data_IF_142242174439
#
_entry.id   IF_142242174439
#
_cell.length_a   1.000
_cell.length_b   1.000
_cell.length_c   1.000
_cell.angle_alpha   90.00
_cell.angle_beta   90.00
_cell.angle_gamma   90.00
#
_symmetry.space_group_name_H-M   'P 1'
#
loop_
_entity.id
_entity.type
_entity.pdbx_description
1 polymer ?
#
# COMPACT_ATOMS: atom_id res chain seq x y z
N UNK A 1 -32.85 -34.58 23.59
CA UNK A 1 -32.00 -34.44 21.85
C UNK A 1 -32.43 -33.37 21.73
N UNK A 2 -33.27 -32.40 21.65
CA UNK A 2 -33.72 -31.42 20.82
C UNK A 2 -32.50 -30.00 20.91
N UNK A 3 -32.39 -30.09 22.36
CA UNK A 3 -31.18 -28.93 22.75
C UNK A 3 -29.74 -29.31 22.76
N UNK A 4 -29.42 -30.55 21.67
CA UNK A 4 -27.90 -30.81 20.99
C UNK A 4 -28.35 -30.38 19.86
N UNK A 5 -29.22 -30.81 19.16
CA UNK A 5 -29.27 -30.27 17.75
C UNK A 5 -29.07 -28.48 17.49
N UNK A 6 -29.85 -27.92 18.38
CA UNK A 6 -29.63 -26.67 18.40
C UNK A 6 -28.66 -26.12 17.96
N UNK A 7 -27.66 -26.35 19.17
CA UNK A 7 -26.29 -26.14 19.78
C UNK A 7 -24.99 -26.50 18.25
N UNK A 8 -25.38 -27.85 17.99
CA UNK A 8 -24.72 -28.18 16.45
C UNK A 8 -25.64 -27.65 15.44
N UNK A 9 -26.45 -27.05 15.40
CA UNK A 9 -26.61 -26.11 14.35
C UNK A 9 -26.43 -24.68 14.14
N UNK A 10 -26.12 -24.27 15.71
CA UNK A 10 -25.24 -22.77 16.31
C UNK A 10 -24.09 -22.88 15.50
N UNK A 11 -23.50 -24.29 15.89
CA UNK A 11 -21.91 -24.35 15.80
C UNK A 11 -21.81 -24.06 14.16
N UNK A 12 -22.61 -25.12 13.33
CA UNK A 12 -22.55 -25.54 12.13
C UNK A 12 -22.55 -24.21 10.79
N UNK A 13 -23.64 -23.12 11.19
CA UNK A 13 -23.73 -21.80 11.27
C UNK A 13 -22.44 -20.88 11.40
N UNK A 14 -22.03 -20.69 12.71
CA UNK A 14 -21.12 -20.22 13.24
C UNK A 14 -19.66 -20.48 12.10
N UNK A 15 -19.35 -21.76 11.68
CA UNK A 15 -18.36 -22.01 11.13
C UNK A 15 -18.61 -21.72 9.41
N UNK A 16 -20.06 -21.69 8.94
CA UNK A 16 -20.05 -21.38 7.98
C UNK A 16 -19.94 -19.56 7.36
N UNK A 17 -20.03 -19.04 8.41
CA UNK A 17 -19.66 -17.43 8.49
C UNK A 17 -18.49 -16.96 8.02
N UNK A 18 -17.35 -17.79 7.98
CA UNK A 18 -15.84 -17.55 8.13
C UNK A 18 -15.07 -18.10 6.67
N UNK A 19 -15.98 -17.84 5.56
CA UNK A 19 -15.47 -17.61 4.07
C UNK A 19 -16.38 -16.44 3.62
N UNK A 20 -16.07 -15.44 4.21
CA UNK A 20 -15.94 -14.03 3.05
C UNK A 20 -14.99 -13.96 3.03
N UNK A 21 -13.89 -14.19 1.60
CA UNK A 21 -13.03 -14.04 1.21
C UNK A 21 -13.25 -12.39 0.96
N UNK A 22 -12.41 -11.65 1.57
CA UNK A 22 -11.74 -10.49 1.30
C UNK A 22 -11.43 -10.18 -0.69
N UNK A 23 -12.34 -9.18 -1.58
CA UNK A 23 -12.30 -9.42 -2.34
C UNK A 23 -11.70 -8.11 -3.29
N UNK A 24 -10.77 -8.40 -4.56
CA UNK A 24 -10.17 -6.61 -5.07
C UNK A 24 -11.20 -5.14 -4.96
N UNK A 25 -12.79 -6.36 -5.19
CA UNK A 25 -13.74 -4.97 -5.23
C UNK A 25 -13.85 -4.61 -3.92
N UNK A 26 -13.72 -5.02 -2.76
CA UNK A 26 -14.27 -4.12 -1.29
C UNK A 26 -13.34 -3.02 -1.35
N UNK A 27 -12.12 -2.71 -1.76
CA UNK A 27 -11.25 -2.08 -2.04
C UNK A 27 -11.40 -0.63 -2.73
N UNK A 28 -11.63 -0.07 -2.53
CA UNK A 28 -11.17 1.42 -3.35
C UNK A 28 -9.74 1.78 -3.83
N UNK A 29 -9.21 1.12 -4.75
CA UNK A 29 -7.88 1.22 -5.50
C UNK A 29 -7.47 2.20 -6.35
N UNK A 30 -6.51 3.02 -5.91
CA UNK A 30 -6.05 4.32 -7.16
C UNK A 30 -4.47 3.94 -7.48
N UNK A 31 -4.30 4.53 -8.17
CA UNK A 31 -2.78 5.08 -8.88
C UNK A 31 -2.34 6.35 -9.01
N UNK A 32 -1.26 6.98 -8.56
CA UNK A 32 -0.84 8.24 -9.25
C UNK A 32 0.28 8.19 -8.93
N UNK A 33 1.18 8.55 -10.88
CA UNK A 33 2.77 8.91 -10.62
C UNK A 33 2.61 10.66 -10.25
N UNK A 34 3.02 10.77 -8.73
CA UNK A 34 3.10 11.88 -7.92
C UNK A 34 4.01 13.21 -9.35
N UNK A 35 4.90 12.73 -10.02
CA UNK A 35 5.85 13.80 -10.13
C UNK A 35 6.48 14.26 -9.25
N UNK A 36 6.96 13.76 -7.84
CA UNK A 36 7.33 14.33 -6.91
C UNK A 36 8.66 15.30 -7.35
N UNK A 37 9.11 16.25 -6.92
CA UNK A 37 9.94 16.90 -6.71
C UNK A 37 10.33 17.36 -5.39
N UNK A 38 11.67 17.92 -4.72
CA UNK A 38 12.01 17.94 -3.28
C UNK A 38 11.23 19.28 -3.19
N UNK A 39 11.08 20.34 -3.75
CA UNK A 39 10.39 21.24 -3.62
C UNK A 39 8.69 21.60 -3.79
N UNK A 40 8.24 20.56 -4.34
CA UNK A 40 7.11 20.85 -4.70
C UNK A 40 6.06 19.47 -3.86
N UNK A 41 6.71 18.48 -3.40
CA UNK A 41 6.10 17.24 -3.12
C UNK A 41 5.53 17.28 -1.67
N UNK A 42 5.61 18.50 -0.99
CA UNK A 42 5.03 18.42 0.57
C UNK A 42 3.35 19.04 0.01
N UNK A 43 3.11 20.21 -1.07
CA UNK A 43 1.94 20.54 -1.20
C UNK A 43 1.33 19.40 -1.98
N UNK A 44 2.00 18.82 -2.56
CA UNK A 44 0.86 17.54 -3.47
C UNK A 44 0.44 16.51 -2.73
N UNK A 45 1.03 16.08 -1.78
CA UNK A 45 0.38 15.18 -0.44
C UNK A 45 -0.51 15.74 0.46
N UNK A 46 -0.56 17.11 0.75
CA UNK A 46 -1.41 17.66 2.01
C UNK A 46 -2.27 18.57 1.13
N UNK A 47 -2.01 18.58 -0.45
CA UNK A 47 -3.63 19.09 -0.51
C UNK A 47 -3.93 17.89 -1.81
N UNK A 48 -3.49 17.66 -2.76
CA UNK A 48 -3.96 16.64 -3.54
C UNK A 48 -4.27 15.11 -3.01
N UNK A 49 -3.15 14.33 -2.55
CA UNK A 49 -3.23 12.90 -2.00
C UNK A 49 -4.01 12.97 -0.58
N UNK A 50 -3.74 13.88 -0.06
CA UNK A 50 -4.99 13.95 1.15
C UNK A 50 -6.39 13.90 0.76
N UNK A 51 -6.52 14.83 -0.14
CA UNK A 51 -8.24 15.24 -0.98
C UNK A 51 -8.69 13.42 -1.32
N UNK A 52 -7.54 12.63 -2.23
CA UNK A 52 -8.18 11.47 -2.88
C UNK A 52 -8.42 10.57 -1.40
N UNK A 53 -7.30 10.80 -0.21
CA UNK A 53 -7.77 9.49 0.73
C UNK A 53 -8.74 10.07 1.78
N UNK A 54 -9.23 11.37 2.06
CA UNK A 54 -9.94 11.69 3.26
C UNK A 54 -11.33 11.36 3.09
N UNK A 55 -11.85 11.13 4.35
CA UNK A 55 -13.32 10.81 4.95
C UNK A 55 -13.22 8.84 4.37
N UNK A 56 -14.76 8.76 4.85
CA UNK A 56 -15.59 7.49 5.02
C UNK A 56 -15.47 6.97 3.24
N UNK A 57 -15.68 7.78 2.16
CA UNK A 57 -15.89 7.83 1.08
C UNK A 57 -14.18 7.66 0.31
N UNK A 58 -13.10 7.97 0.87
CA UNK A 58 -12.00 8.15 -0.04
C UNK A 58 -11.38 7.09 0.08
N UNK A 59 -10.38 6.75 -0.89
CA UNK A 59 -9.41 5.53 -1.69
C UNK A 59 -9.11 4.68 -0.57
N UNK A 60 -8.98 3.75 -0.48
CA UNK A 60 -8.50 2.49 0.73
C UNK A 60 -7.05 1.87 0.45
N UNK A 61 -6.66 1.95 -0.51
CA UNK A 61 -5.38 1.67 -0.72
C UNK A 61 -4.57 2.54 -2.53
N UNK A 62 -3.79 3.53 -2.12
CA UNK A 62 -3.05 4.94 -3.21
C UNK A 62 -1.95 4.23 -3.32
N UNK A 63 -1.32 3.71 -4.42
CA UNK A 63 -0.27 3.22 -5.11
C UNK A 63 0.15 4.58 -5.72
N UNK A 64 1.51 5.14 -4.77
CA UNK A 64 1.94 6.78 -5.48
C UNK A 64 3.34 5.82 -6.45
N UNK A 65 3.51 6.53 -7.70
CA UNK A 65 4.74 6.25 -8.18
C UNK A 65 5.23 7.89 -8.21
N UNK A 66 6.98 7.98 -8.67
CA UNK A 66 7.40 9.14 -8.11
C UNK A 66 7.39 9.50 -7.03
N UNK A 67 6.70 9.74 -5.90
CA UNK A 67 6.51 9.71 -4.62
C UNK A 67 7.98 10.96 -3.98
N UNK A 68 8.62 10.89 -4.39
CA UNK A 68 9.62 12.13 -3.96
C UNK A 68 9.55 11.76 -2.50
N UNK A 69 9.56 13.35 -1.18
CA UNK A 69 9.48 12.84 0.31
C UNK A 69 8.27 12.36 0.80
N UNK A 70 7.83 11.71 1.86
CA UNK A 70 6.94 11.82 2.18
C UNK A 70 6.25 12.91 3.43
N UNK A 71 5.12 13.26 3.05
CA UNK A 71 4.61 14.46 4.52
C UNK A 71 5.40 14.43 5.28
N UNK A 72 5.43 15.90 6.07
CA UNK A 72 6.62 16.11 7.01
C UNK A 72 5.24 15.36 8.29
N UNK A 73 4.44 15.92 8.26
CA UNK A 73 3.54 14.96 9.13
C UNK A 73 3.42 13.67 9.98
N UNK A 74 3.82 12.61 8.80
CA UNK A 74 3.69 11.31 9.08
C UNK A 74 4.97 10.81 9.86
N UNK A 75 4.40 10.20 10.64
CA UNK A 75 5.36 9.61 11.46
C UNK A 75 5.77 8.03 11.57
N UNK A 76 6.86 7.67 11.72
CA UNK A 76 7.88 6.69 11.29
C UNK A 76 7.19 5.75 12.98
N UNK A 77 6.66 4.36 12.23
CA UNK A 77 6.19 3.43 12.89
C UNK A 77 7.63 2.75 14.07
N UNK A 78 8.29 2.13 13.36
CA UNK A 78 9.67 1.67 13.82
C UNK A 78 9.41 0.21 13.71
N UNK A 79 8.56 0.17 13.07
CA UNK A 79 7.97 -1.71 12.04
C UNK A 79 9.53 -2.19 11.57
N UNK A 80 10.15 -2.82 12.11
CA UNK A 80 11.06 -4.05 11.22
C UNK A 80 10.35 -4.70 10.41
N UNK A 81 10.32 -4.24 8.94
CA UNK A 81 9.95 -4.91 8.09
C UNK A 81 10.85 -6.05 7.05
N UNK A 82 10.75 -7.63 7.40
CA UNK A 82 11.25 -8.69 6.72
C UNK A 82 9.96 -8.40 5.02
N UNK A 83 10.03 -7.94 4.15
CA UNK A 83 9.64 -8.47 2.86
C UNK A 83 9.91 -9.97 2.21
N UNK A 84 8.43 -10.65 2.11
CA UNK A 84 8.55 -11.29 1.00
C UNK A 84 9.46 -10.71 -0.37
N UNK A 85 10.24 -11.78 -0.66
CA UNK A 85 10.83 -11.57 -2.13
C UNK A 85 12.52 -11.45 -1.62
N UNK A 86 12.39 -10.19 -2.08
CA UNK A 86 14.18 -9.47 -1.51
C UNK A 86 13.94 -8.28 -0.79
N UNK A 87 15.27 -8.40 0.13
CA UNK A 87 15.55 -7.71 1.07
C UNK A 87 15.81 -5.96 0.83
N UNK A 88 14.92 -5.54 0.02
CA UNK A 88 15.52 -3.76 -0.58
C UNK A 88 14.34 -3.38 0.84
N UNK A 89 14.76 -2.33 1.46
CA UNK A 89 14.39 -1.66 2.79
C UNK A 89 13.00 -0.91 2.29
N UNK A 90 12.07 -0.87 3.27
CA UNK A 90 10.92 -0.53 3.48
C UNK A 90 10.39 0.15 4.06
N UNK A 91 10.32 1.39 4.57
CA UNK A 91 9.68 1.80 5.88
C UNK A 91 8.27 1.79 5.88
N UNK A 92 7.57 1.79 7.24
CA UNK A 92 6.49 2.08 7.16
C UNK A 92 6.28 3.39 8.19
N UNK A 93 4.91 4.05 7.86
CA UNK A 93 4.82 5.47 8.65
C UNK A 93 2.87 5.25 8.82
N UNK A 94 2.92 6.03 9.94
CA UNK A 94 1.57 6.65 10.17
C UNK A 94 1.49 8.21 9.94
N UNK A 95 0.04 8.72 9.28
CA UNK A 95 -0.02 9.54 8.73
C UNK A 95 -1.71 9.97 9.00
N UNK A 96 -1.52 10.95 9.70
CA UNK A 96 -3.17 11.71 10.22
C UNK A 96 -3.47 12.02 9.79
N UNK A 97 -4.44 12.04 8.88
CA UNK A 97 -5.52 12.64 8.06
C UNK A 97 -6.35 13.54 8.33
N UNK A 98 -7.12 13.19 9.74
CA UNK A 98 -7.66 14.37 10.68
C UNK A 98 -7.33 14.74 11.65
N UNK A 99 -7.97 15.22 12.40
CA UNK A 99 -7.24 16.06 14.09
C UNK A 99 -7.16 15.12 15.04
N UNK A 100 -6.33 15.95 16.25
CA UNK A 100 -5.99 15.18 17.17
C UNK A 100 -7.17 14.54 17.86
N UNK A 101 -8.42 15.37 17.63
CA UNK A 101 -9.29 14.66 18.33
C UNK A 101 -10.26 13.83 17.47
N UNK A 102 -10.17 13.67 16.42
CA UNK A 102 -11.14 12.85 15.49
C UNK A 102 -10.19 12.20 14.53
N UNK A 103 -9.29 11.29 15.12
CA UNK A 103 -7.96 10.65 13.66
C UNK A 103 -8.88 10.52 12.48
N UNK A 104 -7.99 9.99 11.82
CA UNK A 104 -8.24 9.42 10.56
C UNK A 104 -6.78 9.17 10.05
N UNK A 105 -5.81 7.94 10.57
CA UNK A 105 -4.72 7.56 10.53
C UNK A 105 -4.71 6.62 8.92
N UNK A 106 -4.00 6.97 8.11
CA UNK A 106 -3.32 6.08 7.10
C UNK A 106 -1.47 5.44 7.46
N UNK A 107 -1.46 4.01 6.99
CA UNK A 107 -0.42 3.65 7.04
C UNK A 107 0.31 3.66 5.67
N UNK A 108 1.51 4.03 5.38
CA UNK A 108 2.43 4.65 4.23
C UNK A 108 3.17 3.45 4.46
N UNK A 109 3.32 2.66 3.19
CA UNK A 109 4.68 1.93 3.02
C UNK A 109 5.31 2.45 1.65
N UNK A 110 6.80 2.63 2.43
CA UNK A 110 8.02 3.64 1.32
C UNK A 110 8.72 3.06 1.09
N UNK A 111 9.53 2.77 -0.11
CA UNK A 111 10.78 2.80 -0.69
C UNK A 111 11.72 3.63 -0.99
N UNK A 112 12.48 4.62 -0.25
CA UNK A 112 13.22 5.15 -0.43
C UNK A 112 14.37 4.82 -1.61
N UNK A 113 13.93 4.26 -3.02
CA UNK A 113 14.95 3.66 -4.01
C UNK A 113 15.90 4.95 -4.55
N UNK A 114 15.39 6.13 -4.74
CA UNK A 114 16.68 7.32 -5.15
C UNK A 114 17.25 8.09 -3.84
N UNK A 115 18.25 7.38 -3.16
CA UNK A 115 19.22 8.10 -2.18
C UNK A 115 19.40 9.44 -2.67
N UNK A 116 19.88 10.06 -3.91
CA UNK A 116 20.20 11.32 -4.45
C UNK A 116 19.28 12.78 -4.87
N UNK A 117 18.57 11.99 -6.18
CA UNK A 117 17.77 13.00 -6.11
C UNK A 117 16.34 13.21 -5.89
N UNK A 118 15.97 11.69 -5.15
CA UNK A 118 14.41 11.34 -4.44
C UNK A 118 13.35 11.27 -5.73
N UNK A 119 13.39 11.32 -6.32
CA UNK A 119 12.77 11.60 -7.49
C UNK A 119 11.67 10.39 -7.69
N UNK A 120 12.34 9.21 -8.04
CA UNK A 120 11.70 7.93 -8.34
C UNK A 120 11.24 7.07 -6.89
N UNK A 121 11.16 7.50 -6.05
CA UNK A 121 10.77 6.97 -5.06
C UNK A 121 9.25 6.11 -5.25
N UNK A 122 8.69 4.82 -4.80
CA UNK A 122 7.71 4.82 -4.93
C UNK A 122 6.61 4.75 -3.07
N UNK A 123 5.65 4.24 -2.86
CA UNK A 123 4.94 4.46 -1.73
C UNK A 123 3.53 3.68 -2.15
N UNK A 124 2.96 2.93 -1.05
CA UNK A 124 1.69 2.60 -1.29
C UNK A 124 0.98 3.00 0.33
N UNK A 125 -0.19 4.09 0.02
CA UNK A 125 -0.81 4.31 1.19
C UNK A 125 -2.10 3.60 1.36
N UNK A 126 -1.67 3.33 2.65
CA UNK A 126 -3.55 1.99 2.92
C UNK A 126 -4.21 2.48 4.05
N UNK A 127 -5.59 2.63 4.58
CA UNK A 127 -6.21 2.51 5.13
C UNK A 127 -6.23 1.71 6.41
N UNK A 128 -5.92 0.81 6.49
CA UNK A 128 -5.68 -0.43 7.17
C UNK A 128 -3.77 -0.79 7.33
N UNK A 129 -3.16 -1.28 8.31
CA UNK A 129 -1.80 -1.60 8.24
C UNK A 129 -1.61 -2.78 7.80
N UNK A 130 -1.13 -2.95 6.56
CA UNK A 130 -0.10 -4.50 6.03
C UNK A 130 -0.37 -5.41 7.13
N UNK A 131 -0.91 -6.61 6.77
CA UNK A 131 -0.35 -7.95 7.51
C UNK A 131 1.45 -8.18 6.99
N UNK A 132 1.34 -7.88 6.00
CA UNK A 132 2.58 -8.78 4.68
C UNK A 132 2.79 -7.57 4.08
N UNK A 133 4.25 -7.55 3.67
CA UNK A 133 5.06 -6.56 3.22
C UNK A 133 5.84 -7.23 2.27
N UNK A 134 5.64 -6.97 0.43
CA UNK A 134 6.10 -7.71 -0.85
C UNK A 134 7.59 -6.80 -1.10
N UNK A 135 8.28 -7.24 -1.65
CA UNK A 135 9.14 -6.76 -2.30
C UNK A 135 9.85 -7.81 -3.74
N UNK A 136 9.36 -7.41 -5.05
CA UNK A 136 10.13 -8.50 -5.73
C UNK A 136 10.92 -7.82 -6.56
N UNK A 137 12.19 -8.46 -7.09
CA UNK A 137 12.72 -8.62 -7.66
C UNK A 137 12.67 -7.25 -8.96
N UNK A 138 13.58 -6.27 -9.16
CA UNK A 138 13.95 -5.49 -10.42
C UNK A 138 13.75 -6.12 -11.51
N UNK A 139 13.23 -6.33 -12.61
CA UNK A 139 13.68 -6.96 -13.79
C UNK A 139 15.35 -6.77 -14.30
N UNK A 140 15.61 -5.86 -14.38
CA UNK A 140 16.89 -5.65 -14.73
C UNK A 140 17.82 -4.65 -14.03
N UNK A 141 19.10 -4.36 -13.79
CA UNK A 141 19.50 -3.36 -13.09
C UNK A 141 19.05 -2.38 -13.31
N UNK A 142 18.89 -1.58 -13.90
CA UNK A 142 18.36 -0.44 -14.10
C UNK A 142 16.55 0.09 -13.53
N UNK A 143 15.63 -1.26 -13.56
CA UNK A 143 14.57 -1.21 -13.34
C UNK A 143 13.96 -1.15 -11.60
N UNK A 144 13.35 -0.66 -11.16
CA UNK A 144 12.85 -0.30 -10.05
C UNK A 144 12.17 -1.50 -9.44
N UNK A 145 12.26 -1.67 -8.36
CA UNK A 145 11.66 -2.86 -7.99
C UNK A 145 10.09 -2.98 -7.43
N UNK A 146 9.41 -3.64 -7.59
CA UNK A 146 8.15 -3.77 -7.41
C UNK A 146 7.87 -3.88 -6.26
N UNK A 147 6.94 -2.79 -5.37
CA UNK A 147 6.49 -3.04 -3.43
C UNK A 147 5.05 -3.67 -3.70
N UNK A 148 4.66 -3.96 -2.34
CA UNK A 148 3.43 -4.32 -2.23
C UNK A 148 2.75 -5.05 -0.89
N UNK A 149 2.05 -4.68 -0.47
CA UNK A 149 1.16 -4.53 0.94
C UNK A 149 0.04 -5.87 0.63
N UNK A 150 0.18 -6.90 1.78
CA UNK A 150 -0.80 -7.61 1.81
C UNK A 150 -1.80 -7.67 2.74
N UNK A 151 -3.18 -7.62 2.52
CA UNK A 151 -4.74 -7.26 3.44
C UNK A 151 -5.58 -8.91 3.46
N UNK A 152 -5.26 -9.20 4.30
CA UNK A 152 -5.76 -10.72 4.34
C UNK A 152 -5.43 -11.50 3.44
N UNK A 153 -5.97 -12.00 2.06
CA UNK A 153 -5.87 -12.51 1.33
C UNK A 153 -5.81 -11.91 0.11
N UNK A 154 -5.76 -10.65 0.28
CA UNK A 154 -5.73 -9.68 -1.10
C UNK A 154 -4.40 -8.85 -0.94
N UNK A 155 -3.50 -8.65 -2.26
CA UNK A 155 -1.95 -8.38 -2.14
C UNK A 155 -2.11 -6.94 -3.20
N UNK A 156 -1.40 -5.88 -2.94
CA UNK A 156 -2.07 -5.04 -3.66
C UNK A 156 -0.44 -4.29 -3.79
N UNK A 157 -0.08 -4.38 -5.10
CA UNK A 157 1.72 -3.97 -5.67
C UNK A 157 1.38 -2.18 -6.51
N UNK A 158 2.55 -1.72 -6.42
CA UNK A 158 2.67 -0.42 -7.39
C UNK A 158 4.26 -0.55 -8.07
N UNK A 159 3.88 -0.18 -9.40
CA UNK A 159 5.05 -0.81 -10.00
C UNK A 159 5.90 0.96 -10.73
N UNK A 160 7.00 1.16 -11.42
CA UNK A 160 7.14 2.17 -12.19
C UNK A 160 8.25 1.84 -13.17
N UNK A 161 7.45 1.66 -14.33
CA UNK A 161 8.34 0.70 -15.66
C UNK A 161 9.34 2.02 -15.63
N UNK A 162 10.36 1.49 -16.78
CA UNK A 162 11.86 2.85 -17.20
C UNK A 162 10.87 4.20 -18.07
N UNK A 163 11.43 4.45 -18.05
CA UNK A 163 10.77 6.08 -18.96
C UNK A 163 11.57 5.59 -20.39
N UNK A 164 10.81 6.37 -21.51
CA UNK A 164 10.82 5.20 -23.06
C UNK A 164 10.00 4.69 -23.14
N UNK A 165 8.78 4.54 -23.40
CA UNK A 165 8.17 3.62 -23.53
C UNK A 165 8.34 2.26 -22.74
N UNK A 166 8.27 1.92 -21.21
CA UNK A 166 8.25 0.92 -20.70
C UNK A 166 8.75 -0.38 -21.04
N UNK A 167 10.37 -0.04 -21.27
CA UNK A 167 10.85 -1.21 -21.97
C UNK A 167 10.93 -2.63 -21.07
N UNK A 168 11.07 -2.24 -19.56
CA UNK A 168 10.77 -3.57 -18.21
C UNK A 168 9.28 -3.78 -18.39
N UNK A 169 8.16 -2.93 -18.97
CA UNK A 169 6.75 -3.44 -18.41
C UNK A 169 5.98 -4.27 -18.63
N UNK A 170 7.03 -5.36 -20.25
CA UNK A 170 6.21 -6.44 -20.61
C UNK A 170 6.98 -7.99 -19.21
N UNK A 171 8.06 -7.47 -18.73
CA UNK A 171 8.85 -8.01 -17.74
C UNK A 171 8.20 -8.46 -16.33
N UNK A 172 7.95 -7.01 -16.10
CA UNK A 172 7.11 -6.84 -14.99
C UNK A 172 5.84 -7.54 -14.55
N UNK A 173 4.87 -7.60 -15.57
CA UNK A 173 3.42 -8.54 -15.63
C UNK A 173 3.50 -10.32 -16.11
N UNK A 174 4.68 -10.35 -16.59
CA UNK A 174 4.85 -11.78 -17.11
C UNK A 174 5.72 -12.16 -15.64
N UNK A 175 4.53 -13.52 -15.80
CA UNK A 175 4.86 -14.50 -14.55
C UNK A 175 5.88 -15.36 -15.56
N UNK A 176 7.06 -15.38 -14.51
CA UNK A 176 8.47 -16.20 -14.95
C UNK A 176 8.48 -17.54 -13.91
#
# INVERSE_FOLDING_TARGET
MKKNLFHLLIMLICSYISFACANISDYRVMTWNLQGSSASTESKWNVNVRQLLSGTAGVDILMVQEAGTLPSSAVPTGRHIQPFGVGIPIDEYTWNLGTTRRQDIRYIYYSRIDVGARRVNLAIVSRQRADNVYVLRPTTVASRPIIGIGLGNDVFLTTHALASGGPDAAAIVRVT
#
